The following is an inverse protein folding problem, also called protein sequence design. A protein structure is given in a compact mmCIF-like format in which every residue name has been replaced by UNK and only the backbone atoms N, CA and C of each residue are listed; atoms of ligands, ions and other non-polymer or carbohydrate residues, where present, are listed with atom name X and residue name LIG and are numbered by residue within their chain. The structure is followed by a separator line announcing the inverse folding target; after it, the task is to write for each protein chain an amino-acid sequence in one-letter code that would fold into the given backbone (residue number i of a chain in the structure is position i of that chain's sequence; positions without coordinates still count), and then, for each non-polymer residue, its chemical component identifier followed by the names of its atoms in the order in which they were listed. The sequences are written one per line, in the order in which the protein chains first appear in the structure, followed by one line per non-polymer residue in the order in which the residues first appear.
data_IF_053462684100
#
_entry.id   IF_053462684100
#
_cell.length_a   1.000
_cell.length_b   1.000
_cell.length_c   1.000
_cell.angle_alpha   90.00
_cell.angle_beta   90.00
_cell.angle_gamma   90.00
#
_symmetry.space_group_name_H-M   'P 1'
#
loop_
_entity.id
_entity.type
_entity.pdbx_description
1 polymer ?
#
# COMPACT_ATOMS: atom_id res chain seq x y z
N UNK A 1 -27.87 1.45 -17.16
CA UNK A 1 -27.26 1.29 -17.63
C UNK A 1 -25.64 1.66 -16.25
N UNK A 2 -25.44 1.10 -15.79
CA UNK A 2 -24.44 0.43 -15.01
C UNK A 2 -22.85 0.60 -15.68
N UNK A 3 -22.51 1.80 -15.87
CA UNK A 3 -21.26 2.16 -15.96
C UNK A 3 -20.29 1.96 -14.19
N UNK A 4 -19.97 0.85 -14.32
CA UNK A 4 -19.30 0.32 -12.98
C UNK A 4 -18.01 0.98 -13.73
N UNK A 5 -17.48 1.90 -13.27
CA UNK A 5 -16.02 2.65 -13.74
C UNK A 5 -15.29 1.58 -13.16
N UNK A 6 -14.60 0.62 -13.68
CA UNK A 6 -13.52 -0.16 -13.39
C UNK A 6 -12.02 0.78 -13.54
N UNK A 7 -11.80 1.50 -12.32
CA UNK A 7 -10.57 1.95 -11.76
C UNK A 7 -9.57 1.20 -12.42
N UNK A 8 -8.97 1.87 -13.26
CA UNK A 8 -7.91 0.89 -13.84
C UNK A 8 -6.39 1.42 -13.00
N UNK A 9 -6.61 -0.07 -12.13
CA UNK A 9 -5.38 -0.01 -11.02
C UNK A 9 -3.96 -0.33 -11.99
N UNK A 10 -3.71 0.72 -12.56
CA UNK A 10 -2.27 0.64 -13.36
C UNK A 10 -1.10 0.69 -12.28
N UNK A 11 -1.24 1.38 -11.42
CA UNK A 11 0.56 0.44 -10.57
C UNK A 11 -0.34 -0.12 -9.16
N UNK A 12 0.79 -0.73 -8.18
CA UNK A 12 0.74 -1.29 -7.57
C UNK A 12 1.48 -0.43 -6.48
N UNK A 13 1.73 -0.43 -4.84
CA UNK A 13 2.91 -0.42 -4.25
C UNK A 13 3.07 -1.90 -3.33
N UNK A 14 4.33 -2.33 -3.62
CA UNK A 14 4.59 -3.22 -2.49
C UNK A 14 5.45 -3.06 -1.12
N UNK A 15 4.51 -3.09 -0.21
CA UNK A 15 5.40 -3.09 1.12
C UNK A 15 6.13 -3.72 1.99
N UNK A 16 7.33 -4.29 1.59
CA UNK A 16 7.46 -5.81 2.56
C UNK A 16 8.05 -5.25 4.07
N UNK A 17 7.88 -6.10 5.00
CA UNK A 17 7.80 -5.97 6.56
C UNK A 17 8.92 -6.89 7.00
N UNK A 18 9.31 -6.37 7.92
CA UNK A 18 10.37 -7.40 8.57
C UNK A 18 10.02 -9.01 9.09
N UNK A 19 8.54 -9.30 9.34
CA UNK A 19 8.01 -10.52 9.25
C UNK A 19 7.50 -11.55 8.45
N UNK A 20 7.86 -11.47 7.11
CA UNK A 20 7.97 -11.64 5.99
C UNK A 20 6.31 -11.42 5.56
N UNK A 21 5.86 -10.39 6.10
CA UNK A 21 4.25 -9.57 5.61
C UNK A 21 4.91 -8.56 4.48
N UNK A 22 3.65 -8.76 3.28
CA UNK A 22 3.56 -7.94 2.40
C UNK A 22 2.79 -7.78 1.99
N UNK A 23 2.52 -5.96 2.11
CA UNK A 23 1.18 -5.55 1.91
C UNK A 23 1.10 -4.98 0.47
N UNK A 24 0.03 -5.00 -0.61
CA UNK A 24 -0.38 -4.37 -1.65
C UNK A 24 -1.23 -3.64 -1.84
N UNK A 25 -0.81 -2.24 -1.91
CA UNK A 25 -1.69 -1.32 -2.26
C UNK A 25 -2.29 -0.42 -3.66
N UNK A 26 -3.06 -0.29 -4.10
CA UNK A 26 -3.50 0.23 -5.58
C UNK A 26 -3.43 1.59 -5.49
N UNK A 27 -2.71 1.71 -6.48
CA UNK A 27 -2.31 3.23 -7.20
C UNK A 27 -2.85 3.21 -8.52
N UNK A 28 -3.18 4.48 -8.96
CA UNK A 28 -3.96 4.98 -9.81
C UNK A 28 -2.98 5.90 -11.13
N UNK A 29 -1.35 6.32 -10.29
CA UNK A 29 -0.62 6.70 -11.03
C UNK A 29 0.72 6.98 -10.18
N UNK A 30 1.27 7.03 -10.90
CA UNK A 30 2.80 7.28 -10.18
C UNK A 30 3.25 8.26 -9.01
N UNK A 31 2.40 9.20 -9.11
CA UNK A 31 2.53 10.41 -8.00
C UNK A 31 1.91 9.54 -6.83
N UNK A 32 0.62 9.09 -6.98
CA UNK A 32 -0.10 8.60 -6.19
C UNK A 32 0.60 7.54 -5.24
N UNK A 33 1.30 6.45 -6.22
CA UNK A 33 2.23 5.46 -5.84
C UNK A 33 3.35 6.23 -5.22
N UNK A 34 4.13 7.04 -5.26
CA UNK A 34 5.18 7.82 -4.43
C UNK A 34 4.20 7.97 -3.48
N UNK A 35 3.30 9.34 -3.07
CA UNK A 35 2.69 9.53 -2.00
C UNK A 35 2.33 8.53 -1.06
N UNK A 36 1.92 7.24 -1.76
CA UNK A 36 1.51 6.35 -0.68
C UNK A 36 2.99 5.69 -0.18
N UNK A 37 3.82 4.88 -0.58
CA UNK A 37 5.39 4.89 -0.46
C UNK A 37 6.13 5.74 0.91
N UNK A 38 5.75 6.95 0.54
CA UNK A 38 6.16 8.15 1.41
C UNK A 38 5.67 8.24 2.36
N UNK A 39 4.33 8.22 2.72
CA UNK A 39 3.33 7.92 3.99
C UNK A 39 3.91 6.45 4.66
N UNK A 40 3.98 5.78 4.23
CA UNK A 40 4.58 4.22 4.64
C UNK A 40 5.77 4.59 4.99
N UNK A 41 6.59 5.33 4.66
CA UNK A 41 8.16 5.13 4.92
C UNK A 41 8.36 6.49 5.89
N UNK A 42 7.26 6.87 6.03
CA UNK A 42 7.56 8.99 7.45
C UNK A 42 6.88 8.43 8.41
N UNK A 43 5.09 7.87 8.28
CA UNK A 43 4.25 7.17 9.40
C UNK A 43 4.16 6.01 9.96
N UNK A 44 4.23 5.02 8.78
CA UNK A 44 4.19 3.60 9.07
C UNK A 44 3.21 3.45 8.22
N UNK A 45 2.88 2.13 8.37
CA UNK A 45 1.75 1.21 7.67
C UNK A 45 0.53 0.87 8.68
N UNK A 46 -0.76 0.92 7.99
CA UNK A 46 -1.97 0.69 8.71
C UNK A 46 -2.58 -0.04 8.05
N UNK A 47 -2.80 -1.03 8.46
CA UNK A 47 -3.18 -1.97 7.31
C UNK A 47 -4.66 -2.62 8.35
N UNK A 48 -5.83 -2.70 7.56
CA UNK A 48 -6.90 -3.34 8.27
C UNK A 48 -7.45 -4.34 6.89
N UNK A 49 -7.29 -5.71 8.10
CA UNK A 49 -7.97 -6.48 7.64
C UNK A 49 -9.23 -6.79 7.20
N UNK A 50 -9.73 -8.33 6.37
CA UNK A 50 -10.83 -8.69 6.38
C UNK A 50 -11.82 -8.68 7.72
N UNK A 51 -10.96 -8.84 8.49
CA UNK A 51 -12.05 -8.98 10.09
C UNK A 51 -12.26 -7.77 10.80
N UNK A 52 -12.13 -6.53 9.93
CA UNK A 52 -11.91 -4.78 10.40
C UNK A 52 -11.39 -4.38 11.35
N UNK A 53 -9.81 -5.16 11.58
CA UNK A 53 -8.96 -5.10 12.75
C UNK A 53 -7.59 -4.11 11.72
N UNK A 54 -7.09 -3.56 12.57
CA UNK A 54 -6.66 -2.23 12.58
C UNK A 54 -4.86 -2.80 12.86
N UNK A 55 -4.56 -3.17 12.27
CA UNK A 55 -2.83 -3.68 12.41
C UNK A 55 -1.99 -2.31 11.81
N UNK A 56 -1.14 -1.70 13.26
CA UNK A 56 -0.37 -0.84 13.14
C UNK A 56 1.25 -1.49 12.78
N UNK A 57 1.81 -1.38 11.82
CA UNK A 57 3.16 -1.45 11.43
C UNK A 57 4.24 -0.36 11.66
N UNK A 58 5.29 -0.20 12.27
CA UNK A 58 5.80 1.33 12.74
C UNK A 58 7.27 1.00 11.73
N UNK A 59 7.43 2.48 11.08
CA UNK A 59 8.48 2.52 10.29
C UNK A 59 9.98 1.43 10.21
N UNK A 60 9.99 1.10 11.73
CA UNK A 60 10.91 -0.21 12.22
C UNK A 60 10.95 -1.10 11.63
N UNK A 61 9.84 -1.35 11.27
CA UNK A 61 9.45 -2.71 10.83
C UNK A 61 9.15 -2.78 9.32
N UNK A 62 9.50 -1.61 8.45
CA UNK A 62 9.14 -1.56 7.02
C UNK A 62 10.68 -1.64 6.34
N UNK A 63 10.74 -2.87 5.66
CA UNK A 63 12.07 -2.92 5.29
C UNK A 63 12.50 -2.38 4.07
N UNK A 64 11.22 -2.28 3.31
CA UNK A 64 11.29 -2.00 1.95
C UNK A 64 9.67 -1.32 1.26
N UNK A 65 9.81 -0.36 0.35
CA UNK A 65 8.55 -0.56 -0.55
C UNK A 65 9.42 -0.52 -2.18
N UNK A 66 8.45 -0.99 -2.54
CA UNK A 66 8.56 -0.83 -3.98
C UNK A 66 7.46 -0.53 -5.02
N UNK A 67 7.42 0.10 -5.90
CA UNK A 67 6.10 0.38 -6.87
C UNK A 67 6.54 -0.50 -7.86
N UNK A 68 5.47 -1.00 -8.22
CA UNK A 68 4.97 -2.29 -9.80
C UNK A 68 4.03 -1.56 -10.53
N UNK A 69 4.52 -1.55 -11.84
CA UNK A 69 3.49 -1.20 -12.51
C UNK A 69 2.95 -2.38 -13.55
#
# INVERSE_FOLDING_TARGET
CSIINKRRIIMKVRAYLKHNVTHEFPAEDTNHAREIAKRICDEGLWVINDEEQETFYPITQIFKVKIVK
#
